data_IF_787298193018
#
_entry.id   IF_787298193018
#
_cell.length_a   1.000
_cell.length_b   1.000
_cell.length_c   1.000
_cell.angle_alpha   90.00
_cell.angle_beta   90.00
_cell.angle_gamma   90.00
#
_symmetry.space_group_name_H-M   'P 1'
#
loop_
_entity.id
_entity.type
_entity.pdbx_description
1 polymer ?
#
# COMPACT_ATOMS: atom_id res chain seq x y z
N UNK A 1 -7.17 -18.19 4.85
CA UNK A 1 -5.90 -17.91 4.93
C UNK A 1 -4.99 -18.20 4.21
N UNK A 2 -4.22 -17.34 4.02
CA UNK A 2 -3.15 -17.63 2.61
C UNK A 2 -2.04 -17.52 3.14
N UNK A 3 -1.17 -18.62 2.97
CA UNK A 3 0.27 -19.03 3.33
C UNK A 3 1.39 -18.08 2.44
N UNK A 4 2.14 -17.31 3.57
CA UNK A 4 3.44 -16.21 2.56
C UNK A 4 4.18 -16.74 3.64
N UNK A 5 4.71 -17.36 3.29
CA UNK A 5 6.38 -17.95 3.31
C UNK A 5 7.35 -17.09 2.92
N UNK A 6 8.54 -18.22 3.57
CA UNK A 6 9.95 -16.56 3.41
C UNK A 6 9.85 -16.31 2.01
N UNK A 7 9.97 -17.80 0.88
CA UNK A 7 9.76 -18.07 -0.22
C UNK A 7 9.39 -16.79 -0.86
N UNK A 8 7.85 -16.82 -0.70
CA UNK A 8 6.48 -15.66 -1.21
C UNK A 8 6.97 -14.37 -0.54
N UNK A 9 7.43 -14.28 0.84
CA UNK A 9 7.94 -12.34 0.98
C UNK A 9 9.60 -12.23 0.27
N UNK A 10 10.06 -12.98 -0.23
CA UNK A 10 11.29 -12.59 -0.97
C UNK A 10 10.51 -12.06 -2.56
N UNK A 11 9.77 -13.11 -2.84
CA UNK A 11 9.24 -12.61 -4.07
C UNK A 11 8.84 -11.27 -3.69
N UNK A 12 7.74 -10.98 -2.67
CA UNK A 12 7.20 -10.11 -2.88
C UNK A 12 8.24 -8.77 -2.83
N UNK A 13 9.43 -9.28 -2.10
CA UNK A 13 10.65 -7.92 -2.07
C UNK A 13 11.01 -7.38 -3.23
N UNK A 14 11.34 -8.91 -4.16
CA UNK A 14 11.76 -8.74 -5.46
C UNK A 14 10.67 -7.98 -6.35
N UNK A 15 9.37 -8.00 -6.15
CA UNK A 15 8.13 -6.84 -6.95
C UNK A 15 8.56 -5.49 -6.52
N UNK A 16 9.00 -5.33 -4.90
CA UNK A 16 8.69 -3.85 -4.82
C UNK A 16 9.61 -3.21 -5.40
N UNK A 17 11.10 -3.78 -5.24
CA UNK A 17 12.05 -3.23 -5.63
C UNK A 17 12.15 -3.08 -7.16
N UNK A 18 11.59 -4.07 -8.09
CA UNK A 18 11.04 -3.77 -9.31
C UNK A 18 10.28 -2.87 -9.65
N UNK A 19 9.10 -2.33 -8.85
CA UNK A 19 8.47 -1.68 -8.94
C UNK A 19 8.85 0.06 -8.44
N UNK A 20 9.45 0.13 -7.39
CA UNK A 20 10.47 1.48 -7.20
C UNK A 20 11.42 1.73 -8.32
N UNK A 21 12.14 0.63 -8.65
CA UNK A 21 12.82 1.00 -10.13
C UNK A 21 12.19 1.20 -10.75
N UNK A 22 11.25 1.02 -11.66
CA UNK A 22 10.26 1.08 -12.63
C UNK A 22 9.41 2.57 -12.58
N UNK A 23 9.22 2.78 -11.11
CA UNK A 23 8.49 4.32 -10.98
C UNK A 23 9.97 5.20 -10.87
N UNK A 24 11.15 5.14 -10.02
CA UNK A 24 12.18 6.42 -10.74
C UNK A 24 12.84 6.35 -12.12
N UNK A 25 12.61 5.37 -12.94
CA UNK A 25 13.01 5.25 -14.44
C UNK A 25 11.58 5.85 -15.05
N UNK A 26 10.53 5.53 -14.85
CA UNK A 26 9.24 6.61 -15.33
C UNK A 26 9.19 7.67 -14.99
N UNK A 27 9.81 8.19 -14.21
CA UNK A 27 9.40 9.27 -13.89
C UNK A 27 10.47 10.07 -13.95
N UNK A 28 11.94 9.42 -14.08
CA UNK A 28 12.99 10.75 -14.89
C UNK A 28 12.90 10.37 -16.43
N UNK A 29 12.73 9.67 -17.20
CA UNK A 29 12.67 9.19 -18.75
C UNK A 29 11.50 9.61 -19.11
N UNK A 30 10.15 9.67 -18.98
CA UNK A 30 8.81 9.85 -19.00
C UNK A 30 8.69 11.33 -18.31
N UNK A 31 9.34 12.22 -17.37
CA UNK A 31 9.61 13.66 -17.24
C UNK A 31 10.65 14.29 -18.97
N UNK A 32 11.76 13.70 -18.96
CA UNK A 32 12.56 14.19 -20.05
C UNK A 32 11.78 14.14 -21.41
N UNK A 33 11.39 13.08 -21.84
CA UNK A 33 11.16 12.81 -23.02
C UNK A 33 9.02 13.24 -23.10
N UNK A 34 8.56 14.15 -22.22
CA UNK A 34 7.11 14.58 -22.19
C UNK A 34 6.10 13.01 -22.16
N UNK A 35 6.52 11.76 -21.65
CA UNK A 35 5.86 10.49 -22.37
C UNK A 35 4.96 10.59 -21.05
N UNK A 36 3.87 10.89 -21.43
CA UNK A 36 3.14 11.03 -20.70
C UNK A 36 2.54 9.70 -20.07
N UNK A 37 2.45 8.61 -20.98
CA UNK A 37 1.72 7.00 -21.07
C UNK A 37 3.34 6.26 -19.77
N UNK A 38 4.35 6.42 -19.78
CA UNK A 38 5.34 6.23 -19.25
C UNK A 38 5.18 6.84 -17.63
N UNK A 39 4.65 8.04 -17.61
CA UNK A 39 4.66 8.60 -16.53
C UNK A 39 3.07 7.84 -15.51
N UNK A 40 2.35 7.45 -16.27
CA UNK A 40 0.74 7.03 -15.65
C UNK A 40 1.30 5.36 -15.38
N UNK A 41 1.96 4.61 -16.05
CA UNK A 41 2.40 3.12 -15.99
C UNK A 41 3.26 3.45 -14.57
N UNK A 42 4.02 3.79 -14.72
CA UNK A 42 4.88 4.86 -13.12
C UNK A 42 3.93 4.88 -11.78
N UNK A 43 3.11 5.65 -11.86
CA UNK A 43 2.12 6.02 -11.11
C UNK A 43 0.92 4.70 -10.56
N UNK A 44 0.79 3.81 -11.55
CA UNK A 44 0.23 2.27 -11.25
C UNK A 44 1.03 1.39 -10.77
N UNK A 45 2.36 1.55 -11.20
CA UNK A 45 3.55 0.75 -10.36
C UNK A 45 3.51 1.09 -8.56
N UNK A 46 3.32 2.38 -8.40
CA UNK A 46 3.14 2.73 -6.70
C UNK A 46 1.47 2.08 -6.32
N UNK A 47 0.28 1.83 -7.18
CA UNK A 47 -0.50 1.28 -6.63
C UNK A 47 -0.61 0.16 -5.96
N UNK A 48 0.27 -0.71 -6.97
CA UNK A 48 1.03 -1.94 -6.93
C UNK A 48 1.84 -1.88 -5.74
N UNK A 49 2.80 -0.95 -5.83
CA UNK A 49 3.82 -1.07 -4.39
C UNK A 49 3.16 -0.68 -3.38
N UNK A 50 1.70 -0.11 -3.11
CA UNK A 50 1.10 -0.13 -1.74
C UNK A 50 0.50 -1.29 -1.18
N UNK A 51 0.22 -2.44 -2.32
CA UNK A 51 -0.76 -3.66 -2.38
C UNK A 51 0.31 -4.60 -1.62
N UNK A 52 1.74 -4.65 -2.25
CA UNK A 52 2.58 -5.12 -1.73
C UNK A 52 2.91 -5.21 -0.34
N UNK A 53 3.66 -3.90 0.00
CA UNK A 53 3.75 -3.17 1.47
C UNK A 53 2.83 -3.51 2.51
N UNK A 54 1.39 -3.35 1.96
CA UNK A 54 0.41 -3.82 2.88
C UNK A 54 0.15 -5.75 3.29
N UNK A 55 0.80 -6.41 2.10
CA UNK A 55 0.47 -7.94 2.28
C UNK A 55 1.69 -8.23 3.12
N UNK A 56 2.97 -7.32 3.21
CA UNK A 56 4.10 -7.64 4.18
C UNK A 56 3.86 -7.20 5.11
N UNK A 57 2.83 -6.61 5.39
CA UNK A 57 3.03 -5.82 6.72
C UNK A 57 1.87 -6.49 7.35
N UNK A 58 0.93 -6.82 7.04
CA UNK A 58 -0.36 -7.74 7.48
C UNK A 58 -0.54 -9.40 7.78
N UNK A 59 0.74 -9.31 7.00
CA UNK A 59 1.06 -11.13 7.65
C UNK A 59 1.65 -11.19 8.87
N UNK A 60 1.44 -12.15 9.50
CA UNK A 60 1.62 -12.39 10.89
C UNK A 60 1.72 -14.30 10.57
N UNK A 61 2.90 -14.66 11.43
CA UNK A 61 3.00 -16.36 11.96
C UNK A 61 3.36 -16.73 10.37
N UNK A 62 3.82 -16.35 9.56
CA UNK A 62 3.82 -16.47 7.42
C UNK A 62 2.19 -16.98 7.10
N UNK A 63 1.07 -16.24 7.58
CA UNK A 63 -0.49 -16.27 7.35
C UNK A 63 -1.00 -14.87 6.95
N UNK A 64 -1.76 -14.68 6.19
CA UNK A 64 -2.69 -13.51 5.60
C UNK A 64 -4.08 -13.60 5.47
N UNK A 65 -4.45 -13.35 6.25
CA UNK A 65 -6.37 -13.64 6.13
C UNK A 65 -6.53 -12.92 5.35
N UNK A 66 -7.23 -13.96 4.35
CA UNK A 66 -8.29 -13.66 2.74
C UNK A 66 -8.92 -12.61 2.63
N UNK A 67 -9.48 -11.85 4.14
CA UNK A 67 -10.00 -11.39 4.40
C UNK A 67 -9.43 -9.80 4.65
N UNK A 68 -8.56 -9.73 5.21
CA UNK A 68 -7.56 -8.68 5.14
C UNK A 68 -7.06 -8.27 3.77
N UNK A 69 -6.77 -9.20 2.86
CA UNK A 69 -6.66 -8.97 1.71
C UNK A 69 -7.22 -9.01 0.85
N UNK A 70 -8.48 -8.85 0.65
CA UNK A 70 -9.44 -8.27 -0.26
C UNK A 70 -9.90 -7.02 0.31
N UNK A 71 -10.06 -6.67 1.74
CA UNK A 71 -10.17 -5.92 2.72
C UNK A 71 -9.34 -5.76 4.12
N UNK A 72 -8.47 -5.15 3.74
CA UNK A 72 -8.15 -3.45 3.42
C UNK A 72 -7.19 -3.49 1.81
N UNK A 73 -6.65 -4.59 2.03
CA UNK A 73 -5.60 -4.84 0.86
C UNK A 73 -5.26 -4.06 -0.53
N UNK A 74 -6.08 -4.80 -0.93
CA UNK A 74 -6.63 -4.86 -2.62
C UNK A 74 -8.01 -3.92 -2.91
N UNK A 75 -8.39 -3.36 -1.84
CA UNK A 75 -9.47 -2.29 -1.95
C UNK A 75 -8.28 -0.94 -2.04
N UNK A 76 -7.52 -0.95 -1.24
CA UNK A 76 -6.91 0.35 -1.02
C UNK A 76 -5.91 0.62 -2.55
N UNK A 77 -5.69 -0.78 -2.87
CA UNK A 77 -4.51 -0.56 -4.15
C UNK A 77 -6.00 -0.24 -5.51
N UNK A 78 -6.91 -0.54 -5.19
CA UNK A 78 -7.71 0.28 -6.25
C UNK A 78 -8.03 1.34 -6.19
N UNK A 79 -8.38 2.09 -5.10
CA UNK A 79 -8.40 3.18 -4.58
C UNK A 79 -7.15 4.31 -5.27
N UNK A 80 -6.16 3.35 -5.04
CA UNK A 80 -4.70 4.40 -5.19
C UNK A 80 -4.70 4.51 -6.74
N UNK A 81 -5.23 3.36 -7.60
CA UNK A 81 -5.43 3.34 -9.13
C UNK A 81 -6.20 4.04 -9.69
N UNK A 82 -7.45 4.35 -8.83
CA UNK A 82 -8.20 5.49 -9.09
C UNK A 82 -7.55 6.99 -9.34
N UNK A 83 -7.46 6.80 -8.37
CA UNK A 83 -6.47 8.56 -7.74
C UNK A 83 -5.15 8.63 -8.67
N UNK A 84 -4.16 8.33 -9.12
CA UNK A 84 -4.04 8.04 -9.81
C UNK A 84 -3.98 8.64 -11.76
N UNK A 85 -5.17 7.87 -11.94
CA UNK A 85 -6.17 7.53 -12.94
C UNK A 85 -6.66 9.41 -12.85
N UNK A 86 -6.85 9.91 -12.10
CA UNK A 86 -7.42 10.86 -11.95
C UNK A 86 -6.71 12.06 -11.98
N UNK A 87 -5.45 12.17 -11.26
CA UNK A 87 -4.65 12.83 -11.04
C UNK A 87 -3.99 13.18 -12.62
N UNK A 88 -3.72 12.07 -13.50
CA UNK A 88 -3.00 11.87 -15.25
C UNK A 88 -4.00 12.14 -15.77
N UNK A 89 -4.91 11.83 -15.71
CA UNK A 89 -6.23 12.49 -16.64
C UNK A 89 -6.74 14.59 -16.55
N UNK A 90 -6.61 14.84 -15.44
CA UNK A 90 -6.48 16.18 -14.95
C UNK A 90 -5.11 16.94 -15.26
N UNK A 91 -4.17 16.01 -15.72
CA UNK A 91 -3.09 17.18 -15.89
C UNK A 91 -2.90 18.59 -17.10
N UNK A 92 -2.13 19.36 -16.15
CA UNK A 92 -2.25 20.27 -17.15
C UNK A 92 -3.50 21.07 -17.05
N UNK A 93 -4.52 20.82 -16.31
CA UNK A 93 -6.01 21.92 -15.78
C UNK A 93 -5.24 23.21 -14.65
N UNK A 94 -5.80 24.22 -14.79
CA UNK A 94 -5.53 25.03 -13.78
C UNK A 94 -6.34 24.66 -12.74
N UNK A 95 -5.14 25.63 -11.57
CA UNK A 95 -5.38 25.28 -10.05
C UNK A 95 -6.49 26.21 -9.40
N UNK A 96 -7.76 26.33 -10.31
CA UNK A 96 -8.83 27.21 -9.44
C UNK A 96 -9.93 26.68 -9.10
N UNK A 97 -9.59 25.23 -8.46
CA UNK A 97 -10.54 24.52 -7.20
C UNK A 97 -10.25 24.73 -5.93
N UNK A 98 -11.24 23.86 -5.04
CA UNK A 98 -10.95 24.37 -3.49
C UNK A 98 -9.71 24.50 -3.25
N UNK A 99 -9.47 25.56 -2.46
CA UNK A 99 -7.82 26.10 -1.80
C UNK A 99 -6.79 26.14 -2.30
N UNK A 100 -7.18 26.46 -3.78
CA UNK A 100 -5.96 26.49 -4.71
C UNK A 100 -5.23 25.05 -5.07
N UNK A 101 -6.23 23.62 -5.05
CA UNK A 101 -5.93 22.68 -4.94
C UNK A 101 -6.21 22.18 -6.40
N UNK A 102 -4.94 21.68 -7.08
CA UNK A 102 -5.58 21.39 -8.68
C UNK A 102 -6.69 20.14 -8.55
N UNK A 103 -7.47 20.28 -9.54
CA UNK A 103 -8.94 19.59 -9.22
C UNK A 103 -8.49 17.55 -9.16
N UNK A 104 -7.70 17.31 -10.30
CA UNK A 104 -6.67 16.02 -9.63
C UNK A 104 -6.50 15.42 -8.53
N UNK A 105 -5.27 16.38 -8.08
CA UNK A 105 -5.30 16.06 -6.22
C UNK A 105 -6.19 16.62 -5.32
N UNK A 106 -7.40 16.83 -5.47
CA UNK A 106 -8.89 17.12 -4.31
C UNK A 106 -9.49 15.92 -4.92
N UNK A 107 -9.39 15.39 -6.10
CA UNK A 107 -10.00 14.21 -6.42
C UNK A 107 -9.30 13.30 -6.11
N UNK A 108 -7.74 12.60 -6.11
CA UNK A 108 -7.56 12.04 -5.81
C UNK A 108 -7.64 11.94 -3.85
N UNK A 109 -7.01 13.15 -3.87
CA UNK A 109 -7.28 12.75 -2.27
C UNK A 109 -8.34 12.35 -1.24
N UNK A 110 -9.63 12.48 -1.58
CA UNK A 110 -10.59 11.78 -1.24
C UNK A 110 -10.25 10.35 -1.62
N UNK A 111 -9.97 9.82 -2.70
CA UNK A 111 -9.33 8.16 -2.82
C UNK A 111 -8.73 7.75 -1.74
N UNK A 112 -7.36 8.59 -1.43
CA UNK A 112 -6.30 8.45 -0.60
C UNK A 112 -7.02 8.44 0.62
N UNK A 113 -8.07 9.45 1.01
CA UNK A 113 -8.42 9.50 2.48
C UNK A 113 -9.31 7.78 2.65
N UNK A 114 -10.53 7.55 1.75
CA UNK A 114 -11.10 6.58 2.04
C UNK A 114 -9.98 4.66 1.84
N UNK A 115 -9.15 4.87 0.93
CA UNK A 115 -8.34 3.59 1.22
C UNK A 115 -7.14 3.84 2.34
N UNK A 116 -6.34 4.60 2.21
CA UNK A 116 -5.52 4.70 3.20
C UNK A 116 -6.42 5.00 4.53
N UNK A 117 -7.06 6.19 4.91
CA UNK A 117 -7.25 6.16 6.21
C UNK A 117 -8.21 5.39 6.92
N UNK A 118 -9.72 5.56 6.15
CA UNK A 118 -11.00 5.29 6.51
C UNK A 118 -10.71 3.50 6.80
N UNK A 119 -10.36 3.08 5.66
CA UNK A 119 -10.13 1.66 5.73
C UNK A 119 -9.19 0.95 6.06
N UNK A 120 -8.06 1.70 6.42
CA UNK A 120 -7.07 1.48 7.89
C UNK A 120 -7.60 1.22 8.90
N UNK A 121 -8.04 2.40 9.26
CA UNK A 121 -8.86 2.66 10.69
C UNK A 121 -10.17 1.55 11.10
N UNK A 122 -10.52 1.47 10.02
CA UNK A 122 -11.69 0.46 10.00
C UNK A 122 -11.34 -1.21 10.18
N UNK A 123 -10.09 -1.67 9.38
CA UNK A 123 -9.71 -2.57 9.33
C UNK A 123 -8.35 -2.62 10.61
N UNK A 124 -8.40 -1.88 11.53
CA UNK A 124 -7.35 -2.12 12.73
C UNK A 124 -8.62 -2.03 13.46
N UNK A 125 -9.51 -1.38 13.89
CA UNK A 125 -10.89 -1.74 14.72
C UNK A 125 -11.37 -3.43 14.43
N UNK A 126 -11.89 -3.62 13.68
CA UNK A 126 -12.64 -5.16 12.90
C UNK A 126 -11.39 -6.34 12.53
N UNK A 127 -10.40 -6.13 12.15
CA UNK A 127 -9.82 -7.20 11.81
C UNK A 127 -7.92 -7.35 12.67
N UNK A 128 -7.66 -6.16 13.17
CA UNK A 128 -6.69 -6.27 13.39
C UNK A 128 -6.45 -7.27 15.00
N UNK A 129 -7.05 -6.94 15.49
CA UNK A 129 -6.98 -7.69 17.14
C UNK A 129 -7.53 -9.00 17.06
N UNK A 130 -7.75 -10.20 15.82
CA UNK A 130 -8.62 -10.45 15.91
C UNK A 130 -8.04 -11.76 14.65
N UNK A 131 -7.08 -10.66 13.24
CA UNK A 131 -6.70 -11.99 12.59
C UNK A 131 -5.40 -11.10 12.30
N UNK A 132 -4.40 -9.90 12.69
CA UNK A 132 -3.29 -9.53 12.53
C UNK A 132 -2.30 -9.81 13.70
N UNK A 133 -2.84 -9.37 14.71
CA UNK A 133 -2.25 -9.36 16.13
C UNK A 133 -3.14 -9.83 17.64
N UNK A 134 -3.41 -11.23 17.01
CA UNK A 134 -4.55 -11.54 18.34
C UNK A 134 -3.68 -11.53 19.42
N UNK A 135 -4.67 -11.10 20.88
CA UNK A 135 -3.32 -10.64 21.81
C UNK A 135 -2.96 -12.19 22.46
N UNK A 136 -3.01 -13.43 22.15
CA UNK A 136 -2.12 -14.89 22.53
C UNK A 136 -1.38 -15.07 21.82
N UNK A 137 -1.24 -14.41 20.29
CA UNK A 137 0.08 -14.26 19.63
C UNK A 137 0.90 -12.82 20.18
N UNK A 138 0.68 -12.18 20.42
CA UNK A 138 1.09 -10.98 21.69
C UNK A 138 1.94 -11.43 22.73
N UNK A 139 1.20 -12.15 23.21
CA UNK A 139 1.75 -12.30 24.51
C UNK A 139 2.79 -13.37 24.60
N UNK A 140 2.49 -14.34 23.67
CA UNK A 140 3.65 -15.32 23.33
C UNK A 140 4.86 -14.88 23.00
N UNK A 141 5.10 -13.48 21.97
CA UNK A 141 6.01 -12.70 21.45
C UNK A 141 6.76 -11.75 22.54
N UNK A 142 5.77 -11.49 23.62
CA UNK A 142 6.56 -10.63 24.78
C UNK A 142 6.84 -11.55 25.63
N UNK A 143 6.46 -12.91 26.01
CA UNK A 143 6.90 -14.29 26.43
C UNK A 143 8.61 -14.27 26.03
N UNK A 144 8.49 -14.32 24.63
CA UNK A 144 10.19 -14.33 23.95
C UNK A 144 10.83 -13.46 23.89
N UNK A 145 10.48 -12.32 23.62
CA UNK A 145 11.66 -11.38 24.27
C UNK A 145 11.65 -11.45 25.17
N UNK A 146 11.11 -11.59 26.37
CA UNK A 146 11.40 -11.63 27.95
C UNK A 146 12.32 -12.44 28.40
N UNK A 147 12.27 -13.14 27.38
CA UNK A 147 13.16 -14.50 27.75
C UNK A 147 14.80 -13.97 27.13
N UNK A 148 15.16 -13.83 25.71
CA UNK A 148 16.10 -13.09 25.21
C UNK A 148 16.53 -11.70 26.11
N UNK A 149 15.85 -11.27 26.53
CA UNK A 149 16.65 -10.07 27.75
C UNK A 149 17.22 -10.14 28.85
N UNK A 150 16.53 -11.61 29.13
CA UNK A 150 17.39 -12.35 30.34
C UNK A 150 18.88 -13.04 30.21
N UNK A 151 18.74 -13.33 28.99
CA UNK A 151 20.41 -13.97 28.18
C UNK A 151 21.54 -13.03 28.04
N UNK A 152 21.18 -11.70 28.07
CA UNK A 152 21.90 -10.97 28.02
C UNK A 152 21.73 -10.49 29.64
#
# INVERSE_FOLDING_TARGET
MITIGDKARDILMFIAAFCWFFVIYASWAGGANKDHQLIYFGLLACAALTVVYYMMGATSNQKLSTSVLVWPILLNGIFQAVAFTIVYNTKGVKADFILGMHPGFFGAMVFFWLGNFVTSTLSYILLFSTKVLPEDEWESFMKEVAGQQKIH
#
